data_IF_499246694706
#
_entry.id   IF_499246694706
#
_cell.length_a   1.000
_cell.length_b   1.000
_cell.length_c   1.000
_cell.angle_alpha   90.00
_cell.angle_beta   90.00
_cell.angle_gamma   90.00
#
_symmetry.space_group_name_H-M   'P 1'
#
loop_
_entity.id
_entity.type
_entity.pdbx_description
1 polymer ?
#
# COMPACT_ATOMS: atom_id res chain seq x y z
N UNK A 1 7.65 19.93 -2.48
CA UNK A 1 6.23 19.53 -2.69
C UNK A 1 5.53 20.31 -2.78
N UNK A 2 4.82 21.50 -2.56
CA UNK A 2 4.34 22.56 -2.94
C UNK A 2 4.11 22.98 -4.62
N UNK A 3 5.33 23.37 -4.82
CA UNK A 3 5.58 23.47 -6.30
C UNK A 3 5.05 22.41 -7.62
N UNK A 4 5.30 21.37 -6.97
CA UNK A 4 5.19 20.12 -7.88
C UNK A 4 3.35 19.71 -8.03
N UNK A 5 3.22 20.69 -7.33
CA UNK A 5 1.47 20.34 -7.25
C UNK A 5 0.90 21.61 -7.83
N UNK A 6 1.23 22.78 -7.23
CA UNK A 6 1.18 23.77 -8.20
C UNK A 6 0.99 23.84 -10.12
N UNK A 7 2.53 22.97 -10.14
CA UNK A 7 2.79 22.74 -11.49
C UNK A 7 1.76 21.50 -12.38
N UNK A 8 1.04 20.62 -11.55
CA UNK A 8 0.39 19.53 -11.69
C UNK A 8 -1.15 20.47 -12.00
N UNK A 9 -1.53 21.78 -11.22
CA UNK A 9 -2.63 22.36 -11.15
C UNK A 9 -2.78 22.91 -12.63
N UNK A 10 -1.25 23.29 -12.81
CA UNK A 10 -1.47 24.56 -14.32
C UNK A 10 -1.32 23.30 -15.24
N UNK A 11 -1.36 22.22 -15.45
CA UNK A 11 -1.27 21.27 -16.46
C UNK A 11 -3.01 20.97 -16.74
N UNK A 12 -3.13 20.36 -15.57
CA UNK A 12 -4.82 20.17 -15.74
C UNK A 12 -5.65 21.40 -16.64
N UNK A 13 -5.27 22.60 -15.96
CA UNK A 13 -6.17 23.84 -16.97
C UNK A 13 -5.69 23.82 -18.00
N UNK A 14 -4.29 23.48 -18.00
CA UNK A 14 -4.03 23.94 -19.83
C UNK A 14 -4.75 22.72 -20.54
N UNK A 15 -4.57 21.57 -20.06
CA UNK A 15 -4.94 20.43 -20.86
C UNK A 15 -6.89 20.44 -20.94
N UNK A 16 -7.21 21.27 -20.19
CA UNK A 16 -9.13 21.24 -20.06
C UNK A 16 -9.26 22.50 -21.00
N UNK A 17 -8.70 23.03 -21.30
CA UNK A 17 -8.59 24.39 -21.99
C UNK A 17 -8.60 23.56 -23.41
N UNK A 18 -7.43 22.98 -24.05
CA UNK A 18 -7.25 22.46 -25.36
C UNK A 18 -8.08 21.86 -25.52
N UNK A 19 -8.63 20.59 -24.41
CA UNK A 19 -10.07 19.58 -25.03
C UNK A 19 -10.98 20.73 -25.29
N UNK A 20 -11.36 21.96 -24.72
CA UNK A 20 -12.52 22.59 -24.76
C UNK A 20 -12.42 23.20 -26.01
N UNK A 21 -11.10 23.91 -26.47
CA UNK A 21 -11.40 24.48 -27.55
C UNK A 21 -11.64 23.87 -28.71
N UNK A 22 -12.03 23.15 -29.20
CA UNK A 22 -12.39 23.26 -30.30
C UNK A 22 -13.72 22.63 -30.35
N UNK A 23 -14.74 22.65 -29.23
CA UNK A 23 -15.91 22.38 -28.85
C UNK A 23 -16.40 23.52 -29.04
N UNK A 24 -16.04 24.76 -28.56
CA UNK A 24 -16.32 25.81 -28.55
C UNK A 24 -17.07 26.24 -29.97
N UNK A 25 -18.83 26.90 -30.22
CA UNK A 25 -18.65 27.37 -31.70
C UNK A 25 -17.89 28.08 -31.54
N UNK A 26 -17.28 28.64 -33.24
CA UNK A 26 -16.58 29.72 -33.45
C UNK A 26 -17.20 31.09 -33.50
N UNK A 27 -16.75 32.28 -32.84
CA UNK A 27 -17.80 33.38 -32.79
C UNK A 27 -17.85 33.79 -34.01
N UNK A 28 -19.57 33.76 -34.76
CA UNK A 28 -19.85 34.64 -35.84
C UNK A 28 -20.07 35.64 -35.67
N UNK A 29 -19.26 36.36 -36.46
CA UNK A 29 -19.71 38.12 -36.41
C UNK A 29 -21.03 38.41 -36.66
N UNK A 30 -21.43 37.50 -37.65
CA UNK A 30 -22.88 38.31 -38.17
C UNK A 30 -23.94 37.73 -37.49
N UNK A 31 -23.60 37.15 -35.78
CA UNK A 31 -24.58 36.31 -34.94
C UNK A 31 -24.35 37.02 -33.42
N UNK A 32 -23.41 38.05 -33.64
CA UNK A 32 -22.89 38.28 -31.94
C UNK A 32 -24.34 39.33 -31.58
N UNK A 33 -24.79 39.20 -30.67
CA UNK A 33 -26.11 39.80 -30.52
C UNK A 33 -25.48 40.60 -29.51
N UNK A 34 -26.01 41.58 -28.97
CA UNK A 34 -25.62 42.69 -27.84
C UNK A 34 -26.35 41.77 -26.44
N UNK A 35 -25.69 41.96 -25.29
CA UNK A 35 -26.35 41.68 -24.04
C UNK A 35 -27.71 42.00 -23.64
N UNK A 36 -28.08 42.38 -24.33
CA UNK A 36 -29.75 42.97 -24.26
C UNK A 36 -30.50 42.53 -25.00
N UNK A 37 -29.75 42.15 -26.45
CA UNK A 37 -30.96 40.86 -27.08
C UNK A 37 -31.00 39.44 -26.92
N UNK A 38 -29.92 39.21 -25.94
CA UNK A 38 -29.95 37.75 -25.84
C UNK A 38 -31.66 37.94 -25.51
N UNK A 39 -32.35 36.73 -25.18
CA UNK A 39 -33.54 36.32 -24.64
C UNK A 39 -33.21 35.73 -22.87
N UNK A 40 -32.47 37.48 -22.13
CA UNK A 40 -32.72 36.79 -20.78
C UNK A 40 -33.92 36.69 -20.47
N UNK A 41 -34.01 35.63 -19.59
CA UNK A 41 -35.38 35.45 -18.81
C UNK A 41 -35.75 36.78 -17.96
N UNK A 42 -36.93 37.48 -18.59
CA UNK A 42 -37.45 38.52 -17.66
C UNK A 42 -36.85 38.66 -16.66
N UNK A 43 -35.88 39.90 -15.98
CA UNK A 43 -35.54 39.91 -14.57
C UNK A 43 -37.09 40.18 -13.76
N UNK A 44 -38.29 39.61 -14.03
CA UNK A 44 -39.56 39.78 -13.02
C UNK A 44 -39.07 38.81 -12.17
N UNK A 45 -38.60 38.28 -11.11
CA UNK A 45 -38.60 37.70 -9.92
C UNK A 45 -39.87 37.04 -10.01
N UNK A 46 -40.04 35.86 -10.60
CA UNK A 46 -41.19 35.67 -10.00
C UNK A 46 -41.57 35.19 -8.74
N UNK A 47 -42.40 35.54 -8.06
CA UNK A 47 -42.94 35.41 -6.53
C UNK A 47 -42.64 33.80 -6.60
N UNK A 48 -41.60 33.54 -6.06
CA UNK A 48 -41.59 32.21 -5.38
C UNK A 48 -41.60 31.95 -4.34
N UNK A 49 -43.17 31.44 -3.95
CA UNK A 49 -43.26 30.90 -2.92
C UNK A 49 -42.50 29.57 -2.32
N UNK A 50 -41.48 30.17 -1.90
CA UNK A 50 -40.61 28.67 -1.89
C UNK A 50 -41.54 28.16 -0.53
N UNK A 51 -42.15 26.47 -1.16
CA UNK A 51 -42.90 25.29 -1.04
C UNK A 51 -41.74 24.88 -0.19
N UNK A 52 -41.95 25.36 1.23
CA UNK A 52 -41.06 24.17 2.08
C UNK A 52 -41.54 23.00 1.69
N UNK A 53 -41.19 22.20 0.28
CA UNK A 53 -41.34 20.93 0.37
C UNK A 53 -40.59 19.68 1.68
N UNK A 54 -41.88 19.52 1.92
CA UNK A 54 -41.35 18.50 3.39
C UNK A 54 -40.67 17.20 2.71
N UNK A 55 -39.37 17.37 3.44
CA UNK A 55 -38.62 16.59 2.65
C UNK A 55 -38.72 15.16 2.05
N UNK A 56 -39.16 14.48 1.16
CA UNK A 56 -39.03 12.91 0.83
C UNK A 56 -38.94 12.09 1.78
N UNK A 57 -38.84 11.41 1.96
CA UNK A 57 -38.21 10.33 3.04
C UNK A 57 -36.76 10.24 2.32
N UNK A 58 -36.76 9.41 1.29
CA UNK A 58 -35.53 9.24 0.34
C UNK A 58 -34.51 10.37 0.39
N UNK A 59 -35.01 11.62 0.40
CA UNK A 59 -33.87 12.91 0.02
C UNK A 59 -33.49 12.91 1.75
N UNK A 60 -34.54 12.62 2.66
CA UNK A 60 -33.60 12.86 4.20
C UNK A 60 -32.26 11.68 4.38
N UNK A 61 -33.26 10.16 4.38
CA UNK A 61 -31.53 9.69 4.17
C UNK A 61 -30.60 9.98 3.38
N UNK A 62 -30.96 10.08 2.11
CA UNK A 62 -29.55 10.61 1.11
C UNK A 62 -28.39 11.63 1.94
N UNK A 63 -29.51 12.80 2.71
CA UNK A 63 -28.77 13.97 3.21
C UNK A 63 -28.17 13.36 4.57
N UNK A 64 -28.67 12.14 4.80
CA UNK A 64 -28.08 11.70 6.25
C UNK A 64 -26.98 11.07 6.20
N UNK A 65 -26.86 10.29 4.90
CA UNK A 65 -25.73 10.01 4.11
C UNK A 65 -24.47 10.46 3.97
N UNK A 66 -24.79 11.30 3.69
CA UNK A 66 -23.43 12.49 3.04
C UNK A 66 -23.38 12.96 4.09
N UNK A 67 -24.56 13.39 4.65
CA UNK A 67 -23.69 14.62 6.25
C UNK A 67 -22.50 13.52 6.94
N UNK A 68 -22.77 12.20 7.49
CA UNK A 68 -22.58 10.72 7.76
C UNK A 68 -20.60 10.67 7.10
N UNK A 69 -20.85 10.46 5.78
CA UNK A 69 -20.09 10.22 4.95
C UNK A 69 -19.00 11.72 5.06
N UNK A 70 -19.75 12.97 4.98
CA UNK A 70 -18.80 14.24 5.03
C UNK A 70 -17.78 14.39 6.00
N UNK A 71 -18.93 14.44 7.47
CA UNK A 71 -18.24 14.32 8.72
C UNK A 71 -16.83 13.00 9.24
N UNK A 72 -17.48 11.73 8.79
CA UNK A 72 -16.19 10.49 8.45
C UNK A 72 -15.08 11.36 7.67
N UNK A 73 -15.23 11.32 6.87
CA UNK A 73 -13.79 11.65 5.63
C UNK A 73 -13.24 12.99 6.29
N UNK A 74 -13.76 14.07 6.87
CA UNK A 74 -13.11 15.27 7.61
C UNK A 74 -12.22 15.12 8.97
N UNK A 75 -13.06 13.72 9.62
CA UNK A 75 -12.28 13.10 10.70
C UNK A 75 -10.85 12.41 10.76
N UNK A 76 -10.90 12.08 8.96
CA UNK A 76 -10.13 11.31 8.47
C UNK A 76 -8.79 12.03 7.95
N UNK A 77 -9.09 13.16 7.48
CA UNK A 77 -8.20 14.61 6.82
C UNK A 77 -7.62 14.94 8.11
N UNK A 78 -7.56 15.08 9.31
CA UNK A 78 -7.25 15.69 11.09
C UNK A 78 -6.68 14.85 11.05
N UNK A 79 -6.98 13.04 11.15
CA UNK A 79 -5.96 12.16 11.58
C UNK A 79 -4.83 12.07 10.54
N UNK A 80 -4.83 12.19 9.08
CA UNK A 80 -3.73 12.03 8.78
C UNK A 80 -2.81 13.39 8.90
N UNK A 81 -2.97 14.64 9.27
CA UNK A 81 -2.20 15.32 9.87
C UNK A 81 -1.21 15.01 10.83
N UNK A 82 -2.01 14.53 11.41
CA UNK A 82 -1.66 13.96 13.11
C UNK A 82 -0.11 12.72 12.91
N UNK A 83 -0.72 12.01 11.82
CA UNK A 83 -0.25 10.75 11.53
C UNK A 83 1.28 11.09 10.83
N UNK A 84 1.46 12.44 10.06
CA UNK A 84 2.84 12.46 9.68
C UNK A 84 3.62 13.07 10.49
N UNK A 85 2.83 13.99 11.43
CA UNK A 85 3.74 14.63 12.50
C UNK A 85 3.91 13.55 13.72
N UNK A 86 3.41 12.33 14.25
CA UNK A 86 3.50 11.08 14.84
C UNK A 86 4.57 10.22 14.16
N UNK A 87 4.70 10.18 12.81
CA UNK A 87 5.56 9.30 12.21
C UNK A 87 7.18 10.19 12.22
N UNK A 88 7.08 11.10 11.68
CA UNK A 88 7.90 12.03 12.59
C UNK A 88 9.06 12.00 13.41
N UNK A 89 8.12 11.62 14.01
CA UNK A 89 8.62 11.55 16.03
C UNK A 89 9.14 10.17 16.23
N UNK A 90 8.10 9.41 15.98
CA UNK A 90 9.05 7.86 15.49
C UNK A 90 9.83 7.83 14.79
N UNK A 91 10.50 8.47 13.90
CA UNK A 91 11.29 8.37 13.26
C UNK A 91 12.76 8.81 14.07
N UNK A 92 12.56 10.21 14.31
CA UNK A 92 13.34 10.51 15.17
C UNK A 92 13.86 9.61 16.36
N UNK A 93 12.79 9.33 17.15
CA UNK A 93 12.94 8.28 18.19
C UNK A 93 13.64 7.15 18.17
N UNK A 94 13.48 6.62 16.80
CA UNK A 94 14.21 5.84 16.56
C UNK A 94 15.72 5.77 15.79
N UNK A 95 15.61 6.99 15.87
CA UNK A 95 17.32 7.32 15.12
C UNK A 95 17.97 6.90 16.48
N UNK A 96 17.49 7.82 17.60
CA UNK A 96 18.26 7.95 18.71
C UNK A 96 18.20 6.78 19.08
N UNK A 97 17.49 5.69 19.48
CA UNK A 97 17.95 4.42 19.70
C UNK A 97 18.66 3.50 19.22
N UNK A 98 18.78 3.89 17.54
CA UNK A 98 19.60 3.14 16.81
C UNK A 98 21.21 3.49 17.24
N UNK A 99 21.02 5.14 17.99
CA UNK A 99 22.40 5.73 18.29
C UNK A 99 22.50 4.96 19.72
N UNK A 100 21.99 4.59 20.44
CA UNK A 100 22.03 4.15 21.73
C UNK A 100 22.32 2.25 21.43
N UNK A 101 22.06 2.01 20.73
CA UNK A 101 22.03 0.70 20.99
C UNK A 101 23.78 0.11 20.12
N UNK A 102 24.14 1.45 19.43
CA UNK A 102 25.59 1.15 18.49
C UNK A 102 26.47 1.72 19.94
N UNK A 103 26.24 2.76 20.71
CA UNK A 103 27.14 3.41 21.48
C UNK A 103 27.49 2.55 22.90
N UNK A 104 26.79 1.92 23.74
CA UNK A 104 27.01 1.20 25.24
C UNK A 104 26.31 -0.15 25.25
N UNK A 105 26.21 -1.47 24.65
CA UNK A 105 25.27 -2.27 24.68
C UNK A 105 26.00 -3.72 24.07
N UNK A 106 26.24 -4.58 24.97
CA UNK A 106 26.81 -5.83 24.46
C UNK A 106 25.96 -6.69 24.19
N UNK A 107 26.10 -7.75 23.94
CA UNK A 107 25.47 -9.02 23.05
C UNK A 107 24.29 -9.37 23.52
N UNK A 108 23.73 -9.11 25.04
CA UNK A 108 22.81 -9.54 25.89
C UNK A 108 21.57 -8.72 25.02
N UNK A 109 21.55 -7.12 25.39
CA UNK A 109 20.34 -6.35 24.88
C UNK A 109 19.79 -6.54 23.09
N UNK A 110 20.73 -7.14 22.96
CA UNK A 110 20.76 -7.03 21.13
C UNK A 110 19.92 -8.51 20.62
N UNK A 111 20.77 -9.30 21.91
CA UNK A 111 19.81 -10.37 21.31
C UNK A 111 18.46 -10.25 21.90
N UNK A 112 17.76 -9.92 22.80
CA UNK A 112 17.01 -9.80 23.52
C UNK A 112 15.95 -9.15 22.72
N UNK A 113 16.30 -7.62 22.34
CA UNK A 113 15.49 -7.14 21.46
C UNK A 113 14.98 -8.10 19.62
N UNK A 114 16.35 -9.09 19.28
CA UNK A 114 15.67 -9.91 17.82
C UNK A 114 14.48 -11.12 19.01
N UNK A 115 14.64 -11.36 20.17
CA UNK A 115 14.16 -12.52 20.17
C UNK A 115 12.42 -12.22 20.79
N UNK A 116 12.28 -10.54 20.94
CA UNK A 116 11.53 -9.99 21.34
C UNK A 116 10.49 -9.65 20.07
N UNK A 117 11.42 -9.22 19.14
CA UNK A 117 10.42 -9.12 17.59
C UNK A 117 9.92 -10.82 16.94
N UNK A 118 10.82 -11.34 17.18
CA UNK A 118 10.37 -12.96 16.70
C UNK A 118 9.23 -12.99 17.00
N UNK A 119 9.28 -13.48 18.54
CA UNK A 119 8.17 -13.61 19.53
C UNK A 119 6.62 -12.99 19.15
N UNK A 120 6.96 -11.24 18.84
CA UNK A 120 5.88 -10.78 18.51
C UNK A 120 5.80 -10.99 17.28
N UNK A 121 6.72 -11.06 16.04
CA UNK A 121 5.82 -11.92 14.94
C UNK A 121 5.33 -13.24 14.94
N UNK A 122 5.59 -14.50 15.70
CA UNK A 122 4.61 -15.58 16.35
C UNK A 122 3.58 -15.28 16.55
N UNK A 123 3.10 -14.27 17.25
CA UNK A 123 2.05 -14.21 18.14
C UNK A 123 0.96 -13.65 16.99
N UNK A 124 1.66 -12.49 16.13
CA UNK A 124 0.51 -11.89 15.23
C UNK A 124 0.25 -13.25 14.36
N UNK A 125 1.49 -13.92 13.67
CA UNK A 125 1.19 -15.29 12.86
C UNK A 125 -0.04 -16.07 13.33
N UNK A 126 -0.56 -16.39 15.06
CA UNK A 126 -0.50 -17.51 15.43
C UNK A 126 -2.28 -17.87 15.64
N UNK A 127 -3.03 -16.64 14.48
CA UNK A 127 -4.39 -16.84 14.05
C UNK A 127 -4.51 -17.35 12.59
N UNK A 128 -3.36 -17.80 12.05
CA UNK A 128 -3.56 -18.16 10.81
C UNK A 128 -2.50 -19.80 10.38
N UNK A 129 -2.59 -20.10 9.68
CA UNK A 129 -1.94 -21.20 9.22
C UNK A 129 -0.47 -21.20 9.31
N UNK A 130 0.06 -22.61 9.76
CA UNK A 130 1.11 -23.30 10.38
C UNK A 130 3.04 -22.36 9.36
N UNK A 131 2.39 -22.14 8.27
CA UNK A 131 3.54 -21.42 7.30
C UNK A 131 3.36 -19.94 7.52
N UNK A 132 2.32 -19.14 7.31
CA UNK A 132 2.09 -18.00 7.78
C UNK A 132 2.88 -17.79 9.26
N UNK A 133 2.63 -18.47 10.29
CA UNK A 133 3.90 -18.61 12.03
C UNK A 133 4.99 -18.47 11.43
N UNK A 134 5.73 -19.16 10.96
CA UNK A 134 6.79 -19.35 10.21
C UNK A 134 7.47 -18.00 9.40
N UNK A 135 6.78 -17.59 8.55
CA UNK A 135 7.09 -16.32 8.29
C UNK A 135 6.76 -15.23 8.81
N UNK A 136 5.68 -14.94 9.53
CA UNK A 136 5.49 -13.28 10.16
C UNK A 136 6.76 -13.77 11.69
N UNK A 137 7.68 -14.77 12.21
CA UNK A 137 8.36 -15.16 13.06
C UNK A 137 9.46 -14.82 12.27
N UNK A 138 9.97 -15.18 11.23
CA UNK A 138 11.15 -14.73 10.39
C UNK A 138 10.90 -13.45 10.22
N UNK A 139 10.27 -12.71 10.02
CA UNK A 139 9.91 -10.95 9.65
C UNK A 139 10.72 -10.57 10.68
N UNK A 140 9.88 -11.16 11.50
CA UNK A 140 10.31 -10.02 13.34
C UNK A 140 11.34 -10.39 13.83
N UNK A 141 12.15 -11.60 13.12
CA UNK A 141 13.46 -11.80 13.64
C UNK A 141 14.53 -11.24 12.64
N UNK A 142 14.08 -10.95 11.07
CA UNK A 142 14.82 -10.14 10.29
C UNK A 142 15.18 -8.61 10.00
N UNK A 143 13.74 -8.68 10.76
CA UNK A 143 13.65 -6.97 10.88
C UNK A 143 14.60 -6.15 11.78
N UNK A 144 14.54 -6.85 13.25
CA UNK A 144 14.95 -6.82 14.26
C UNK A 144 16.69 -7.12 14.48
N UNK A 145 16.94 -7.59 13.17
CA UNK A 145 18.31 -8.70 13.13
C UNK A 145 18.85 -7.40 11.92
N UNK A 146 18.46 -6.74 11.32
CA UNK A 146 18.69 -5.86 10.03
C UNK A 146 19.17 -4.51 10.59
N UNK A 147 17.94 -4.06 11.84
CA UNK A 147 18.28 -2.99 12.75
C UNK A 147 19.47 -2.89 13.62
N UNK A 148 19.47 -3.86 14.59
CA UNK A 148 20.67 -3.82 15.39
C UNK A 148 21.88 -4.82 14.65
N UNK A 149 21.93 -5.31 13.64
CA UNK A 149 22.99 -5.49 13.22
C UNK A 149 23.27 -5.50 11.19
N UNK A 150 23.49 -4.43 10.98
CA UNK A 150 23.11 -4.09 9.52
C UNK A 150 24.10 -4.47 8.85
N UNK A 151 25.44 -4.34 8.89
CA UNK A 151 26.57 -5.05 8.29
C UNK A 151 26.49 -6.47 7.84
N UNK A 152 26.04 -6.89 8.98
CA UNK A 152 26.39 -8.45 9.23
C UNK A 152 24.83 -9.22 8.40
N UNK A 153 24.06 -8.33 8.85
CA UNK A 153 22.48 -9.01 7.75
C UNK A 153 22.93 -8.63 6.47
N UNK A 154 23.77 -7.54 5.42
CA UNK A 154 24.05 -7.42 4.28
C UNK A 154 24.75 -8.30 4.26
N UNK A 155 25.83 -8.92 4.40
CA UNK A 155 26.69 -9.81 4.20
C UNK A 155 26.36 -10.93 3.99
N UNK A 156 25.77 -11.16 5.39
CA UNK A 156 24.31 -13.06 5.20
C UNK A 156 23.54 -13.00 4.43
N UNK A 157 23.10 -11.75 4.05
CA UNK A 157 21.76 -11.74 2.73
C UNK A 157 22.45 -11.62 1.63
N UNK A 158 23.75 -10.88 1.35
CA UNK A 158 24.29 -11.96 0.03
C UNK A 158 25.12 -12.54 -0.39
N UNK A 159 25.45 -13.63 0.66
CA UNK A 159 26.15 -14.92 0.81
C UNK A 159 24.62 -15.99 0.25
N UNK A 160 23.68 -15.58 1.09
CA UNK A 160 22.20 -16.23 1.05
C UNK A 160 21.55 -16.44 -0.37
N UNK A 161 21.71 -15.48 -0.86
CA UNK A 161 21.40 -14.96 -1.97
C UNK A 161 22.48 -15.85 -3.45
N UNK A 162 23.66 -15.74 -3.25
CA UNK A 162 24.33 -15.93 -4.31
C UNK A 162 24.43 -17.71 -4.27
N UNK A 163 24.31 -18.05 -2.85
CA UNK A 163 23.95 -19.99 -2.58
C UNK A 163 22.95 -19.60 -3.20
N UNK A 164 21.52 -19.67 -3.18
CA UNK A 164 20.35 -19.37 -3.38
C UNK A 164 20.25 -19.84 -5.34
N UNK A 165 20.91 -18.77 -5.74
CA UNK A 165 21.49 -18.84 -6.88
C UNK A 165 21.44 -20.30 -7.46
N UNK A 166 23.07 -20.57 -6.83
CA UNK A 166 23.51 -21.25 -7.16
C UNK A 166 22.43 -22.96 -7.25
N UNK A 167 21.87 -23.15 -6.02
CA UNK A 167 21.25 -24.15 -5.73
C UNK A 167 19.73 -24.01 -6.41
N UNK A 168 19.35 -23.19 -7.35
CA UNK A 168 18.24 -22.94 -8.17
C UNK A 168 18.64 -23.70 -9.35
N UNK A 169 19.99 -23.04 -10.17
CA UNK A 169 20.55 -23.64 -10.92
C UNK A 169 20.59 -25.13 -11.09
N UNK A 170 20.92 -25.44 -10.06
CA UNK A 170 21.17 -26.86 -9.88
C UNK A 170 20.17 -28.08 -9.91
N UNK A 171 19.20 -26.83 -9.23
CA UNK A 171 17.78 -27.73 -9.34
C UNK A 171 17.48 -28.04 -10.48
N UNK A 172 17.21 -27.06 -11.29
CA UNK A 172 16.73 -27.00 -12.83
C UNK A 172 17.59 -27.30 -13.85
N UNK A 173 18.97 -27.64 -13.65
CA UNK A 173 19.67 -28.58 -13.92
C UNK A 173 19.79 -30.22 -13.62
N UNK A 174 19.04 -30.58 -12.70
CA UNK A 174 18.96 -31.69 -12.18
C UNK A 174 18.23 -32.66 -12.64
N UNK A 175 19.22 -34.08 -13.42
CA UNK A 175 19.11 -34.93 -14.09
C UNK A 175 18.28 -35.76 -13.75
N UNK A 176 16.71 -36.10 -14.73
CA UNK A 176 16.19 -37.43 -14.19
C UNK A 176 16.57 -38.17 -13.66
N UNK A 177 15.65 -38.62 -12.37
CA UNK A 177 16.18 -39.57 -11.54
C UNK A 177 16.17 -40.98 -12.70
N UNK A 178 17.25 -41.69 -12.01
CA UNK A 178 17.01 -43.11 -12.99
C UNK A 178 16.08 -43.83 -12.57
N UNK A 179 15.48 -44.28 -13.91
CA UNK A 179 14.16 -45.12 -13.63
C UNK A 179 14.68 -46.63 -12.55
N UNK A 180 13.69 -46.79 -11.71
CA UNK A 180 14.66 -47.63 -10.90
C UNK A 180 13.36 -48.66 -11.86
N UNK A 181 14.40 -49.68 -12.82
CA UNK A 181 13.14 -50.85 -12.66
C UNK A 181 13.02 -51.82 -11.46
N UNK A 182 11.73 -51.92 -10.91
CA UNK A 182 11.55 -52.93 -10.37
C UNK A 182 12.08 -54.38 -11.08
N UNK A 183 13.07 -54.88 -10.94
CA UNK A 183 13.73 -56.35 -11.38
C UNK A 183 13.11 -56.92 -9.95
N UNK A 184 12.18 -57.88 -10.48
CA UNK A 184 11.93 -58.86 -9.77
C UNK A 184 13.00 -59.89 -9.30
N UNK A 185 13.51 -60.07 -8.73
CA UNK A 185 14.86 -60.77 -7.82
C UNK A 185 13.75 -61.33 -7.29
N UNK A 186 13.08 -62.01 -7.80
CA UNK A 186 12.21 -63.65 -7.19
C UNK A 186 13.08 -64.98 -7.42
N UNK A 187 13.64 -65.38 -6.35
CA UNK A 187 14.81 -66.60 -6.76
C UNK A 187 14.11 -67.59 -7.38
N UNK A 188 13.47 -67.64 -8.20
CA UNK A 188 12.72 -69.19 -8.59
C UNK A 188 13.37 -70.10 -7.98
N UNK A 189 12.68 -71.33 -7.59
CA UNK A 189 12.74 -72.32 -7.05
C UNK A 189 13.77 -73.17 -7.99
N UNK A 190 14.78 -74.05 -7.59
CA UNK A 190 15.14 -75.09 -8.05
C UNK A 190 15.17 -75.81 -7.07
N UNK A 191 14.29 -77.48 -7.41
CA UNK A 191 14.44 -78.33 -7.31
C UNK A 191 15.34 -79.25 -7.89
N UNK A 192 15.68 -80.63 -7.15
CA UNK A 192 16.48 -81.41 -7.60
C UNK A 192 18.28 -81.66 -7.40
N UNK A 193 19.27 -82.71 -6.78
CA UNK A 193 18.56 -84.14 -6.81
C UNK A 193 19.95 -84.49 -5.82
#
# INVERSE_FOLDING_TARGET
>A
MNETLENIKSSIVRWWTAVNVDKRPKPNPARMVTVQELPMYPDEAPYYKEVQELPMPIQKEMALLRRAALQRLGNFGESYLNVEDKSKKVFNSTQEFQQFLREDYGLLPKAAAVTIGGLTGFFLGMKKSVFRRFLYSGLGLLTMTAFCYPYEAIAVTRIAFEHGKVAWDNFVRSPEPPEYSVRADAPSSSSEQ
#
